data_IF_854275592608
#
_entry.id   IF_854275592608
#
_cell.length_a   1.000
_cell.length_b   1.000
_cell.length_c   1.000
_cell.angle_alpha   90.00
_cell.angle_beta   90.00
_cell.angle_gamma   90.00
#
_symmetry.space_group_name_H-M   'P 1'
#
loop_
_entity.id
_entity.type
_entity.pdbx_description
1 polymer ?
#
# COMPACT_ATOMS: atom_id res chain seq x y z
N UNK A 1 18.91 -2.14 -14.99
CA UNK A 1 17.20 -2.12 -14.90
C UNK A 1 16.91 -1.19 -13.63
N UNK A 2 16.32 0.05 -13.61
CA UNK A 2 15.86 0.71 -12.96
C UNK A 2 15.35 0.59 -12.22
N UNK A 3 15.68 0.23 -10.81
CA UNK A 3 14.59 0.21 -9.32
C UNK A 3 13.41 0.82 -9.49
N UNK A 4 12.59 1.88 -10.12
CA UNK A 4 11.80 2.25 -9.72
C UNK A 4 10.59 1.24 -11.44
N UNK A 5 11.26 1.05 -12.54
CA UNK A 5 10.82 0.00 -13.43
C UNK A 5 10.89 -1.41 -12.90
N UNK A 6 11.65 -2.09 -11.71
CA UNK A 6 10.95 -2.88 -11.24
C UNK A 6 9.98 -2.87 -10.14
N UNK A 7 9.89 -1.60 -9.69
CA UNK A 7 8.93 -1.84 -8.68
C UNK A 7 7.17 -1.66 -9.37
N UNK A 8 7.12 -0.77 -10.58
CA UNK A 8 6.04 -0.70 -11.45
C UNK A 8 5.86 -2.40 -11.65
N UNK A 9 6.67 -3.32 -12.38
CA UNK A 9 6.63 -4.57 -12.70
C UNK A 9 5.93 -5.65 -11.71
N UNK A 10 6.34 -5.06 -10.35
CA UNK A 10 5.69 -5.65 -9.43
C UNK A 10 4.55 -5.30 -9.15
N UNK A 11 3.95 -4.09 -9.37
CA UNK A 11 2.86 -3.81 -9.11
C UNK A 11 1.83 -3.84 -9.79
N UNK A 12 2.66 -4.31 -10.84
CA UNK A 12 1.43 -4.73 -11.97
C UNK A 12 1.06 -6.35 -11.93
N UNK A 13 1.86 -6.90 -11.88
CA UNK A 13 1.75 -8.30 -11.96
C UNK A 13 0.92 -8.53 -10.26
N UNK A 14 0.80 -7.67 -9.01
CA UNK A 14 0.15 -7.77 -8.17
C UNK A 14 -1.40 -7.65 -8.59
N UNK A 15 -1.21 -6.32 -9.04
CA UNK A 15 -2.96 -5.83 -9.71
C UNK A 15 -3.12 -6.91 -10.82
N UNK A 16 -3.08 -7.87 -11.40
CA UNK A 16 -3.45 -8.73 -12.56
C UNK A 16 -3.29 -9.76 -11.73
N UNK A 17 -2.88 -10.40 -10.79
CA UNK A 17 -3.05 -11.74 -9.87
C UNK A 17 -4.56 -11.64 -8.97
N UNK A 18 -4.73 -9.83 -8.30
CA UNK A 18 -5.90 -9.78 -7.63
C UNK A 18 -6.99 -9.60 -9.07
N UNK A 19 -6.86 -9.42 -10.33
CA UNK A 19 -7.67 -9.39 -10.76
C UNK A 19 -8.35 -10.54 -12.06
N UNK A 20 -7.49 -11.86 -11.70
CA UNK A 20 -7.84 -12.92 -12.08
C UNK A 20 -8.64 -13.71 -11.09
N UNK A 21 -8.55 -13.69 -9.63
CA UNK A 21 -9.29 -14.29 -8.58
C UNK A 21 -8.93 -15.61 -8.55
N UNK A 22 -9.22 -16.22 -7.45
CA UNK A 22 -8.92 -17.62 -6.81
C UNK A 22 -7.85 -18.07 -7.24
N UNK A 23 -6.64 -17.60 -7.57
CA UNK A 23 -5.42 -18.52 -7.77
C UNK A 23 -3.86 -17.49 -6.81
N UNK A 24 -3.43 -18.25 -6.25
CA UNK A 24 -1.78 -17.76 -6.11
C UNK A 24 -1.65 -16.68 -4.74
N UNK A 25 -2.76 -16.64 -3.46
CA UNK A 25 -2.52 -16.05 -2.48
C UNK A 25 -0.83 -16.19 -1.73
N UNK A 26 -0.12 -17.12 -1.83
CA UNK A 26 1.01 -17.58 -1.19
C UNK A 26 1.75 -16.75 -2.56
N UNK A 27 1.46 -16.76 -3.33
CA UNK A 27 2.95 -16.22 -4.83
C UNK A 27 2.20 -14.48 -4.48
N UNK A 28 1.11 -14.16 -4.41
CA UNK A 28 0.77 -12.43 -3.93
C UNK A 28 1.71 -12.09 -3.23
N UNK A 29 1.77 -12.90 -2.02
CA UNK A 29 2.33 -12.64 -0.65
C UNK A 29 3.78 -12.58 -0.93
N UNK A 30 4.40 -13.34 -1.86
CA UNK A 30 6.13 -13.35 -2.01
C UNK A 30 5.99 -11.91 -2.67
N UNK A 31 5.45 -11.42 -3.93
CA UNK A 31 5.75 -10.42 -4.25
C UNK A 31 5.33 -9.40 -3.53
N UNK A 32 4.71 -9.56 -2.73
CA UNK A 32 4.44 -8.49 -1.43
C UNK A 32 6.14 -8.41 -0.48
N UNK A 33 6.61 -9.06 -0.01
CA UNK A 33 7.76 -9.43 0.09
C UNK A 33 8.78 -8.45 -0.84
N UNK A 34 8.63 -8.79 -2.23
CA UNK A 34 9.74 -8.30 -3.22
C UNK A 34 9.22 -7.00 -3.19
N UNK A 35 8.56 -6.51 -3.00
CA UNK A 35 8.09 -4.63 -3.06
C UNK A 35 8.55 -4.45 -1.56
N UNK A 36 8.26 -4.90 -0.78
CA UNK A 36 9.25 -4.12 0.50
C UNK A 36 10.59 -4.16 0.82
N UNK A 37 11.38 -5.79 0.67
CA UNK A 37 12.43 -5.92 0.14
C UNK A 37 12.88 -4.11 -0.43
N UNK A 38 12.52 -4.28 -1.50
CA UNK A 38 13.00 -2.90 -2.98
C UNK A 38 12.65 -1.79 -2.00
N UNK A 39 11.90 -1.52 -1.66
CA UNK A 39 11.80 0.18 -1.10
C UNK A 39 12.44 -0.40 0.45
N UNK A 40 13.04 -1.34 0.95
CA UNK A 40 13.65 -1.22 2.15
C UNK A 40 15.24 -0.70 1.81
N UNK A 41 15.73 -1.44 0.41
CA UNK A 41 16.98 -1.20 0.02
C UNK A 41 17.38 0.56 -0.83
N UNK A 42 16.05 0.45 -1.49
CA UNK A 42 16.11 2.19 -2.04
C UNK A 42 15.56 3.10 -1.43
N UNK A 43 15.75 4.49 -0.76
CA UNK A 43 15.10 5.58 -0.07
C UNK A 43 14.52 6.31 -1.57
N UNK A 44 14.87 6.26 -2.67
CA UNK A 44 14.89 7.19 -3.44
C UNK A 44 13.33 6.66 -4.04
N UNK A 45 13.38 5.32 -4.34
CA UNK A 45 12.19 4.36 -4.86
C UNK A 45 11.25 4.74 -3.74
N UNK A 46 11.57 4.49 -3.07
CA UNK A 46 10.61 4.70 -1.26
C UNK A 46 9.82 6.26 -1.42
N UNK A 47 10.26 6.77 -1.44
CA UNK A 47 10.33 8.06 -1.73
C UNK A 47 9.37 8.64 -2.70
N UNK A 48 9.57 7.98 -3.97
CA UNK A 48 8.52 8.39 -4.98
C UNK A 48 7.41 7.44 -4.67
N UNK A 49 7.55 6.31 -4.09
CA UNK A 49 6.16 5.22 -4.00
C UNK A 49 4.89 6.24 -3.29
N UNK A 50 6.00 7.12 -2.33
CA UNK A 50 4.92 7.52 -1.16
C UNK A 50 4.70 9.15 -2.01
N UNK A 51 5.11 9.47 -2.29
CA UNK A 51 5.07 11.01 -3.29
C UNK A 51 4.02 10.76 -4.04
N UNK A 52 3.64 9.43 -5.21
CA UNK A 52 2.92 9.02 -5.97
C UNK A 52 0.94 8.51 -4.95
N UNK A 53 1.75 7.90 -3.67
CA UNK A 53 0.45 7.66 -2.88
C UNK A 53 -0.37 8.75 -2.31
N UNK A 54 0.72 9.58 -1.79
CA UNK A 54 0.17 10.81 -1.65
C UNK A 54 -0.60 11.76 -2.43
N UNK A 55 -0.26 11.51 -3.77
CA UNK A 55 -1.13 12.16 -4.66
C UNK A 55 -2.51 12.02 -4.71
N UNK A 56 -2.85 10.40 -4.81
CA UNK A 56 -3.84 9.59 -4.40
C UNK A 56 -4.89 10.20 -3.40
N UNK A 57 -4.47 10.96 -2.37
CA UNK A 57 -5.20 11.16 -1.56
C UNK A 57 -5.51 12.62 -2.26
N UNK A 58 -5.32 13.82 -2.98
CA UNK A 58 -5.61 14.62 -3.43
C UNK A 58 -6.21 14.79 -4.79
N UNK A 59 -6.45 13.92 -5.28
CA UNK A 59 -6.30 14.01 -6.49
C UNK A 59 -7.93 13.24 -6.59
N UNK A 60 -9.12 13.92 -7.11
CA UNK A 60 -10.89 13.30 -7.26
C UNK A 60 -10.71 12.76 -8.40
N UNK A 61 -10.23 11.17 -8.49
CA UNK A 61 -11.32 10.62 -9.72
C UNK A 61 -10.93 11.55 -11.17
N UNK A 62 -9.81 11.32 -11.44
CA UNK A 62 -9.56 12.05 -12.74
C UNK A 62 -8.27 11.57 -13.65
N UNK A 63 -7.72 10.08 -14.58
CA UNK A 63 -7.14 10.12 -15.36
C UNK A 63 -5.85 10.31 -15.58
N UNK A 64 -5.18 9.21 -16.15
CA UNK A 64 -4.07 9.57 -16.77
C UNK A 64 -2.79 9.89 -16.00
N UNK A 65 -2.26 8.85 -15.32
CA UNK A 65 -0.58 9.39 -14.87
C UNK A 65 -0.38 7.79 -14.39
N UNK A 66 0.36 7.37 -15.48
CA UNK A 66 1.10 5.80 -15.81
C UNK A 66 1.82 5.63 -14.43
N UNK A 67 1.41 5.68 -13.14
CA UNK A 67 2.22 5.10 -12.13
C UNK A 67 1.35 5.56 -11.38
N UNK A 68 1.18 4.22 -10.54
CA UNK A 68 0.79 3.66 -9.49
C UNK A 68 -1.04 4.31 -8.62
N UNK A 69 -1.62 4.42 -9.93
CA UNK A 69 -2.88 4.61 -10.38
C UNK A 69 -3.96 3.48 -9.39
N UNK A 70 -3.50 2.17 -8.87
CA UNK A 70 -4.10 1.37 -7.98
C UNK A 70 -3.08 0.36 -7.05
N UNK A 71 -2.53 0.91 -6.34
CA UNK A 71 -1.67 0.41 -5.22
C UNK A 71 -3.21 -0.58 -4.45
N UNK A 72 -3.05 -1.30 -4.53
CA UNK A 72 -3.73 -2.80 -3.52
C UNK A 72 -3.79 -2.15 -2.39
N UNK A 73 -5.08 -2.77 -1.76
CA UNK A 73 -5.18 -2.31 -0.07
C UNK A 73 -4.40 -2.78 0.95
N UNK A 74 -4.48 -4.43 0.28
CA UNK A 74 -3.89 -5.07 0.79
C UNK A 74 -2.29 -5.13 1.24
N UNK A 75 -1.61 -5.01 -0.11
CA UNK A 75 -0.23 -4.63 0.02
C UNK A 75 0.39 -3.10 0.65
N UNK A 76 -0.62 -2.33 1.28
CA UNK A 76 -0.15 -1.13 1.90
C UNK A 76 -0.65 -1.73 3.14
N UNK A 77 -1.75 -2.22 3.73
CA UNK A 77 -1.62 -2.88 4.90
C UNK A 77 -0.23 -3.49 5.53
N UNK A 78 -0.01 -4.60 4.31
CA UNK A 78 0.90 -5.56 4.60
C UNK A 78 2.25 -4.49 4.94
N UNK A 79 2.71 -4.11 3.89
CA UNK A 79 3.55 -2.61 4.17
C UNK A 79 3.85 -1.76 5.29
N UNK A 80 3.09 -1.35 5.71
CA UNK A 80 2.19 -0.33 7.03
C UNK A 80 2.86 -1.50 8.13
N UNK A 81 2.15 -2.41 8.29
CA UNK A 81 2.22 -3.69 9.33
C UNK A 81 3.70 -3.88 9.68
N UNK A 82 4.63 -4.40 8.36
CA UNK A 82 5.85 -5.13 8.61
C UNK A 82 7.02 -3.96 8.57
N UNK A 83 6.59 -2.36 8.06
CA UNK A 83 8.04 -1.36 7.91
C UNK A 83 7.67 -0.61 8.91
N UNK A 84 5.95 -0.44 9.44
CA UNK A 84 5.71 1.17 10.06
C UNK A 84 6.55 2.26 9.89
N UNK A 85 6.53 2.40 8.52
CA UNK A 85 7.57 3.73 8.26
C UNK A 85 6.80 5.10 8.62
N UNK A 86 7.59 5.68 9.20
CA UNK A 86 6.81 7.16 9.26
C UNK A 86 5.99 7.89 7.88
N UNK A 87 5.77 7.67 7.10
CA UNK A 87 5.25 8.00 5.54
C UNK A 87 3.80 7.37 5.61
N UNK A 88 3.85 6.16 6.37
CA UNK A 88 2.01 5.98 6.74
C UNK A 88 1.47 6.48 7.94
N UNK A 89 1.92 6.69 8.55
CA UNK A 89 1.40 7.04 9.80
C UNK A 89 0.99 8.93 8.90
N UNK A 90 1.53 9.25 8.42
CA UNK A 90 1.29 11.00 8.07
C UNK A 90 0.05 10.18 6.80
N UNK A 91 0.72 9.46 5.88
CA UNK A 91 -0.60 9.43 5.37
C UNK A 91 -2.35 9.32 5.31
N UNK A 92 -2.32 8.44 6.73
CA UNK A 92 -3.20 8.22 7.71
C UNK A 92 -3.70 9.44 7.85
N UNK A 93 -2.89 9.83 8.40
CA UNK A 93 -3.36 11.67 9.41
C UNK A 93 -4.12 12.86 8.18
N UNK A 94 -2.91 12.54 6.97
CA UNK A 94 -3.88 13.39 5.81
C UNK A 94 -4.97 13.16 5.26
N UNK A 95 -5.26 11.42 4.53
CA UNK A 95 -6.17 11.20 4.66
C UNK A 95 -7.40 11.06 5.59
N UNK A 96 -7.27 11.29 6.60
CA UNK A 96 -8.18 11.42 7.63
C UNK A 96 -9.13 12.76 7.82
N UNK A 97 -7.81 13.85 7.52
CA UNK A 97 -8.29 15.26 7.48
C UNK A 97 -9.26 15.62 6.28
N UNK A 98 -8.92 15.16 5.41
CA UNK A 98 -9.68 14.89 3.86
C UNK A 98 -11.15 14.26 3.98
N UNK A 99 -11.15 12.92 4.85
CA UNK A 99 -12.20 13.19 4.73
C UNK A 99 -13.84 12.94 5.57
N UNK A 100 -12.58 13.63 6.82
CA UNK A 100 -13.88 14.45 8.13
C UNK A 100 -14.24 16.00 7.56
N UNK A 101 -13.65 16.58 6.62
CA UNK A 101 -13.83 17.87 5.74
C UNK A 101 -14.70 17.36 4.91
N UNK A 102 -15.03 16.19 4.67
CA UNK A 102 -16.44 15.82 3.18
C UNK A 102 -17.34 15.99 3.65
N UNK A 103 -17.75 15.70 4.73
CA UNK A 103 -18.99 15.18 4.98
C UNK A 103 -19.68 14.10 4.31
N UNK A 104 -19.23 12.77 3.60
CA UNK A 104 -19.48 11.96 3.07
C UNK A 104 -19.91 10.91 3.50
N UNK A 105 -21.34 10.15 3.84
CA UNK A 105 -21.68 9.15 4.51
C UNK A 105 -20.70 7.79 4.09
N UNK A 106 -20.01 7.26 4.93
CA UNK A 106 -19.40 5.88 4.82
C UNK A 106 -19.97 5.14 4.60
N UNK A 107 -20.30 4.19 3.40
CA UNK A 107 -20.88 2.80 3.32
C UNK A 107 -19.86 1.81 3.26
N UNK A 108 -18.12 2.11 3.20
CA UNK A 108 -17.53 1.46 3.33
C UNK A 108 -16.26 1.92 4.49
N UNK A 109 -15.43 1.03 4.72
CA UNK A 109 -14.10 1.14 5.44
C UNK A 109 -13.15 1.64 4.60
N UNK A 110 -13.20 2.97 5.10
CA UNK A 110 -11.82 3.60 4.03
C UNK A 110 -10.41 3.42 4.60
N UNK A 111 -9.67 3.17 3.50
CA UNK A 111 -8.28 2.75 3.37
C UNK A 111 -7.59 3.28 4.47
N UNK A 112 -7.56 4.53 4.83
CA UNK A 112 -6.68 5.27 5.75
C UNK A 112 -7.46 4.18 7.35
N UNK A 113 -8.19 3.74 7.58
CA UNK A 113 -9.24 3.00 8.68
C UNK A 113 -8.39 1.75 8.88
N UNK A 114 -8.07 0.78 7.46
CA UNK A 114 -7.38 -0.49 7.36
C UNK A 114 -5.82 0.14 7.39
N UNK A 115 -5.12 0.66 6.99
CA UNK A 115 -4.32 1.14 7.42
C UNK A 115 -3.79 1.62 8.35
N UNK A 116 -4.78 2.36 9.64
CA UNK A 116 -4.28 2.47 11.23
C UNK A 116 -4.09 1.49 11.79
N UNK A 117 -5.64 0.33 11.10
CA UNK A 117 -5.17 -1.16 12.21
C UNK A 117 -4.11 -2.15 12.09
N UNK A 118 -3.77 -1.73 10.51
CA UNK A 118 -2.56 -2.82 10.12
C UNK A 118 -1.46 -1.87 10.94
N UNK A 119 -1.64 -0.68 11.56
CA UNK A 119 -0.01 -0.33 12.11
C UNK A 119 -0.43 -0.63 13.56
N UNK A 120 -1.28 -0.91 14.21
CA UNK A 120 -1.43 -1.61 15.76
C UNK A 120 -1.12 -2.98 15.46
N UNK A 121 -0.31 -3.23 17.28
CA UNK A 121 0.33 -4.33 17.52
C UNK A 121 -0.61 -5.85 17.42
N UNK A 122 -1.57 -5.94 17.15
CA UNK A 122 -2.22 -6.69 17.68
C UNK A 122 -3.54 -7.24 16.37
N UNK A 123 -3.24 -7.25 14.93
CA UNK A 123 -3.31 -7.53 14.12
C UNK A 123 -3.26 -9.05 13.96
N UNK A 124 -4.69 -10.12 13.40
CA UNK A 124 -4.52 -11.67 13.94
C UNK A 124 -2.94 -12.37 12.94
N UNK A 125 -2.32 -11.58 12.58
CA UNK A 125 -1.47 -12.50 11.82
C UNK A 125 -0.03 -11.85 12.20
N UNK A 126 -0.15 -10.99 13.28
CA UNK A 126 1.50 -10.83 14.15
C UNK A 126 2.30 -12.13 14.19
N UNK A 127 1.94 -13.62 14.63
CA UNK A 127 2.24 -14.39 14.66
C UNK A 127 3.11 -14.79 13.29
N UNK A 128 2.69 -14.98 12.05
CA UNK A 128 2.84 -15.29 11.05
C UNK A 128 3.90 -14.35 10.32
N UNK A 129 4.26 -13.27 10.80
CA UNK A 129 4.73 -12.33 10.18
C UNK A 129 6.44 -12.68 10.60
N UNK A 130 5.73 -12.36 12.16
CA UNK A 130 7.12 -12.47 13.01
C UNK A 130 8.25 -13.55 12.79
N UNK A 131 7.66 -14.88 12.13
CA UNK A 131 8.64 -16.02 11.69
C UNK A 131 9.28 -15.94 10.65
N UNK A 132 8.78 -15.27 9.86
CA UNK A 132 9.36 -15.30 8.48
C UNK A 132 10.70 -13.76 8.24
N UNK A 133 11.60 -13.91 9.73
CA UNK A 133 12.82 -13.07 10.00
C UNK A 133 14.06 -14.14 9.77
#
# INVERSE_FOLDING_TARGET
>A
MNNINKLNTLLNVINQLFAVGDYGVNHIEFLFIGVRNLLEEDEVVRKIFFDELMKSINESLSSDHDLVADIDSDLLCYLAHTTRWPEFYEFVKRRQEIVSSRKKIRYSKDLSEAIQEALQLHWEDVEFYNKIK
#
